data_IF_173291840877
#
_entry.id   IF_173291840877
#
_cell.length_a   1.000
_cell.length_b   1.000
_cell.length_c   1.000
_cell.angle_alpha   90.00
_cell.angle_beta   90.00
_cell.angle_gamma   90.00
#
_symmetry.space_group_name_H-M   'P 1'
#
loop_
_entity.id
_entity.type
_entity.pdbx_description
1 polymer ?
#
# COMPACT_ATOMS: atom_id res chain seq x y z
N UNK A 1 -9.61 -1.39 -11.67
CA UNK A 1 -8.11 -0.89 -12.13
C UNK A 1 -8.28 -0.76 -10.49
N UNK A 2 -7.28 -0.88 -9.61
CA UNK A 2 -6.82 -0.39 -8.32
C UNK A 2 -5.19 0.55 -8.45
N UNK A 3 -5.84 1.89 -8.19
CA UNK A 3 -4.89 2.98 -8.31
C UNK A 3 -4.53 3.68 -6.98
N UNK A 4 -3.11 3.56 -6.55
CA UNK A 4 -2.55 4.11 -5.30
C UNK A 4 -1.99 5.24 -6.09
N UNK A 5 -2.17 6.49 -5.58
CA UNK A 5 -1.46 7.34 -5.85
C UNK A 5 -0.87 8.36 -4.50
N UNK A 6 0.17 8.31 -4.09
CA UNK A 6 1.48 9.50 -3.18
C UNK A 6 0.80 9.15 -1.84
N UNK A 7 0.79 7.37 -1.69
CA UNK A 7 0.12 6.75 -0.35
C UNK A 7 1.47 6.69 0.26
N UNK A 8 0.95 7.50 1.72
CA UNK A 8 1.69 7.81 2.98
C UNK A 8 1.22 6.60 3.93
N UNK A 9 2.26 6.05 4.89
CA UNK A 9 1.74 5.24 6.13
C UNK A 9 2.90 4.99 6.42
N UNK A 10 2.53 5.42 8.02
CA UNK A 10 3.70 5.08 9.04
C UNK A 10 2.87 4.72 10.12
N UNK A 11 3.82 4.15 11.52
CA UNK A 11 3.16 3.36 12.96
C UNK A 11 4.13 3.81 13.94
N UNK A 12 3.36 4.83 14.49
CA UNK A 12 4.59 5.26 15.59
C UNK A 12 6.14 5.80 15.25
N UNK A 13 6.57 4.74 15.11
CA UNK A 13 8.33 4.94 14.86
C UNK A 13 8.35 4.48 13.30
N UNK A 14 7.75 3.81 12.60
CA UNK A 14 8.19 2.84 11.15
C UNK A 14 7.31 3.74 10.44
N UNK A 15 8.02 4.38 9.03
CA UNK A 15 7.10 4.51 8.11
C UNK A 15 7.24 3.51 7.34
N UNK A 16 6.05 3.03 6.51
CA UNK A 16 5.91 2.16 5.46
C UNK A 16 5.92 2.39 4.54
N UNK A 17 5.28 3.45 3.87
CA UNK A 17 5.01 3.44 3.01
C UNK A 17 5.27 5.19 2.79
N UNK A 18 6.57 5.41 1.94
CA UNK A 18 6.36 7.09 1.66
C UNK A 18 6.18 7.52 0.15
N UNK A 19 5.17 8.36 0.13
CA UNK A 19 4.98 8.44 -1.51
C UNK A 19 4.79 7.39 -2.54
N UNK A 20 3.76 6.05 -2.02
CA UNK A 20 3.54 4.72 -2.93
C UNK A 20 2.58 5.30 -3.50
N UNK A 21 3.57 5.07 -5.14
CA UNK A 21 2.49 4.82 -6.57
C UNK A 21 2.40 3.95 -7.16
N UNK A 22 0.93 3.22 -7.58
CA UNK A 22 0.81 1.58 -7.62
C UNK A 22 -0.29 2.22 -8.82
N UNK A 23 -0.24 1.54 -9.70
CA UNK A 23 -1.36 0.58 -10.85
C UNK A 23 -1.64 -0.39 -10.90
N UNK A 24 -2.70 -1.15 -10.78
CA UNK A 24 -2.59 -2.68 -11.36
C UNK A 24 -4.26 -2.50 -12.45
N UNK A 25 -3.73 -2.92 -13.60
CA UNK A 25 -5.14 -3.49 -14.70
C UNK A 25 -5.53 -4.39 -13.84
N UNK A 26 -7.06 -4.62 -14.59
CA UNK A 26 -8.09 -6.25 -15.11
C UNK A 26 -7.18 -6.91 -15.68
N UNK A 27 -6.84 -7.93 -14.54
CA UNK A 27 -6.33 -9.20 -15.67
C UNK A 27 -4.84 -9.57 -15.46
N UNK A 28 -4.33 -7.95 -14.94
CA UNK A 28 -2.56 -8.56 -14.34
C UNK A 28 -2.52 -9.33 -13.40
N UNK A 29 -1.58 -10.11 -13.17
CA UNK A 29 -1.18 -10.47 -11.74
C UNK A 29 -0.30 -10.04 -11.34
N UNK A 30 0.24 -9.64 -10.05
CA UNK A 30 1.61 -8.84 -9.38
C UNK A 30 1.56 -9.80 -8.18
N UNK A 31 2.85 -10.03 -8.19
CA UNK A 31 3.33 -10.34 -6.64
C UNK A 31 3.66 -9.80 -5.92
N UNK A 32 3.67 -9.35 -4.82
CA UNK A 32 4.21 -8.36 -3.58
C UNK A 32 4.71 -8.91 -2.92
N UNK A 33 6.37 -8.77 -3.14
CA UNK A 33 7.83 -9.38 -2.38
C UNK A 33 8.46 -8.74 -1.71
N UNK A 34 9.24 -8.72 -0.11
CA UNK A 34 9.57 -8.14 0.58
C UNK A 34 10.33 -8.91 1.84
N UNK A 35 10.97 -8.13 3.05
CA UNK A 35 11.22 -8.74 3.88
C UNK A 35 9.61 -8.87 5.12
N UNK A 36 10.32 -9.35 6.00
CA UNK A 36 9.04 -9.76 7.05
C UNK A 36 9.03 -8.19 7.90
N UNK A 37 7.90 -7.46 8.42
CA UNK A 37 7.47 -6.27 9.21
C UNK A 37 7.63 -5.02 7.88
N UNK A 38 7.56 -5.42 6.48
CA UNK A 38 7.62 -4.42 5.63
C UNK A 38 6.91 -3.83 5.07
N UNK A 39 5.34 -4.06 5.90
CA UNK A 39 4.30 -3.11 5.06
C UNK A 39 3.77 -4.19 4.14
N UNK A 40 4.13 -5.35 4.07
CA UNK A 40 3.08 -6.33 3.02
C UNK A 40 1.81 -6.21 3.21
N UNK A 41 1.44 -6.85 4.14
CA UNK A 41 0.20 -6.92 4.54
C UNK A 41 -0.49 -6.05 4.84
N UNK A 42 0.09 -4.95 5.38
CA UNK A 42 -0.60 -3.69 5.77
C UNK A 42 -1.04 -3.06 4.36
N UNK A 43 -0.36 -2.84 3.29
CA UNK A 43 -0.74 -2.13 1.79
C UNK A 43 -1.90 -3.12 1.29
N UNK A 44 -1.88 -4.85 1.78
CA UNK A 44 -3.31 -5.45 1.32
C UNK A 44 -4.46 -4.80 2.39
N UNK A 45 -4.14 -4.45 3.73
CA UNK A 45 -5.65 -3.95 4.23
C UNK A 45 -5.80 -2.12 4.26
N UNK A 46 -4.71 -1.81 3.73
CA UNK A 46 -5.02 -0.31 3.20
C UNK A 46 -5.79 -0.32 1.91
N UNK A 47 -5.71 -1.34 0.73
CA UNK A 47 -6.42 -1.77 -0.50
C UNK A 47 -7.79 -2.24 -0.42
N UNK A 48 -8.10 -2.83 0.94
CA UNK A 48 -8.71 -3.66 1.35
C UNK A 48 -9.91 -2.30 2.16
N UNK A 49 -9.63 -1.19 2.41
CA UNK A 49 -10.10 -0.45 2.97
C UNK A 49 -10.42 -0.58 4.87
N UNK A 50 -9.61 -1.84 4.89
CA UNK A 50 -9.53 -2.11 6.88
C UNK A 50 -8.41 -1.80 7.32
N UNK A 51 -7.68 -0.42 7.02
CA UNK A 51 -6.62 0.07 7.69
C UNK A 51 -6.79 1.50 6.64
N UNK A 52 -6.83 2.39 7.45
CA UNK A 52 -6.79 4.37 6.66
C UNK A 52 -5.15 4.50 6.32
N UNK A 53 -5.16 4.90 5.24
CA UNK A 53 -3.80 5.75 4.66
C UNK A 53 -3.79 6.81 5.98
N UNK A 54 -2.62 7.60 5.50
CA UNK A 54 -1.80 8.59 6.47
C UNK A 54 -2.13 9.72 5.37
N UNK A 55 -1.88 9.51 4.02
CA UNK A 55 -2.50 10.39 3.09
C UNK A 55 -2.18 9.82 2.06
N UNK A 56 -2.78 10.21 1.18
CA UNK A 56 -2.73 9.37 -0.59
C UNK A 56 -4.54 9.10 -0.88
N UNK A 57 -4.24 8.70 -1.73
CA UNK A 57 -5.75 7.83 -2.63
C UNK A 57 -5.91 6.47 -3.40
N UNK A 58 -6.58 6.04 -3.32
CA UNK A 58 -6.58 4.39 -3.51
C UNK A 58 -7.46 3.92 -4.19
#
# INVERSE_FOLDING_TARGET
MIKISGLNKAFTTKVLFDDLNLSINRGEKVGLVGRNGHGKSTLFQVILGNVEADSGTI
#
